data_IF_426053825267
#
_entry.id   IF_426053825267
#
_cell.length_a   1.000
_cell.length_b   1.000
_cell.length_c   1.000
_cell.angle_alpha   90.00
_cell.angle_beta   90.00
_cell.angle_gamma   90.00
#
_symmetry.space_group_name_H-M   'P 1'
#
loop_
_entity.id
_entity.type
_entity.pdbx_description
1 polymer ?
#
# COMPACT_ATOMS: atom_id res chain seq x y z
N UNK A 1 -17.21 -41.47 16.72
CA UNK A 1 -17.70 -40.01 16.35
C UNK A 1 -17.68 -39.84 14.79
N UNK A 2 -18.71 -39.71 14.33
CA UNK A 2 -19.12 -39.94 12.56
C UNK A 2 -18.08 -38.30 12.23
N UNK A 3 -16.71 -38.36 11.32
CA UNK A 3 -16.23 -37.55 11.30
C UNK A 3 -16.46 -37.02 9.68
N UNK A 4 -17.50 -37.76 9.22
CA UNK A 4 -18.22 -37.37 7.96
C UNK A 4 -18.83 -36.14 7.99
N UNK A 5 -19.36 -35.77 9.25
CA UNK A 5 -20.07 -34.24 9.73
C UNK A 5 -18.95 -33.29 9.67
N UNK A 6 -18.01 -33.34 9.38
CA UNK A 6 -16.74 -32.19 9.71
C UNK A 6 -16.61 -31.88 8.45
N UNK A 7 -16.78 -32.21 7.10
CA UNK A 7 -16.26 -32.10 5.65
C UNK A 7 -16.93 -30.61 5.45
N UNK A 8 -17.99 -30.00 5.94
CA UNK A 8 -18.50 -28.95 5.71
C UNK A 8 -18.12 -27.74 6.81
N UNK A 9 -17.45 -27.62 7.96
CA UNK A 9 -17.40 -27.00 8.67
C UNK A 9 -15.27 -26.11 7.88
N UNK A 10 -14.86 -27.54 7.35
CA UNK A 10 -13.51 -27.84 6.68
C UNK A 10 -13.49 -27.06 5.81
N UNK A 11 -14.49 -27.89 4.68
CA UNK A 11 -14.31 -26.37 3.17
C UNK A 11 -14.74 -24.90 3.78
N UNK A 12 -15.20 -24.41 4.88
CA UNK A 12 -15.60 -23.57 5.01
C UNK A 12 -14.34 -22.75 5.47
N UNK A 13 -13.65 -23.15 6.17
CA UNK A 13 -12.71 -22.87 7.24
C UNK A 13 -11.33 -22.61 6.07
N UNK A 14 -11.43 -23.53 5.29
CA UNK A 14 -10.64 -23.33 3.92
C UNK A 14 -10.87 -22.16 2.78
N UNK A 15 -12.45 -22.08 2.43
CA UNK A 15 -12.69 -20.65 2.22
C UNK A 15 -12.24 -19.49 2.37
N UNK A 16 -12.26 -19.46 3.94
CA UNK A 16 -11.95 -18.19 4.94
C UNK A 16 -10.45 -18.16 4.67
N UNK A 17 -9.97 -19.09 4.47
CA UNK A 17 -8.15 -18.85 4.76
C UNK A 17 -7.80 -18.30 3.34
N UNK A 18 -8.54 -19.02 2.60
CA UNK A 18 -7.74 -18.79 0.51
C UNK A 18 -8.72 -17.22 0.94
N UNK A 19 -9.54 -17.04 1.41
CA UNK A 19 -9.60 -15.05 1.24
C UNK A 19 -8.81 -14.32 1.71
N UNK A 20 -8.56 -14.67 2.97
CA UNK A 20 -7.39 -13.85 3.71
C UNK A 20 -6.04 -13.90 3.31
N UNK A 21 -5.76 -14.69 2.27
CA UNK A 21 -4.26 -14.97 1.95
C UNK A 21 -4.73 -14.36 0.83
N UNK A 22 -5.66 -13.72 -0.03
CA UNK A 22 -5.48 -13.62 -0.96
C UNK A 22 -6.15 -11.85 -1.53
N UNK A 23 -6.82 -11.16 -0.02
CA UNK A 23 -7.41 -9.92 0.22
C UNK A 23 -6.45 -9.18 1.17
N UNK A 24 -6.31 -9.69 2.42
CA UNK A 24 -6.04 -9.16 3.66
C UNK A 24 -4.53 -9.57 4.06
N UNK A 25 -3.78 -10.92 4.00
CA UNK A 25 -2.48 -10.34 4.26
C UNK A 25 -1.54 -9.95 3.41
N UNK A 26 -0.76 -9.03 4.57
CA UNK A 26 0.25 -8.34 3.68
C UNK A 26 1.55 -8.85 3.32
N UNK A 27 1.16 -9.22 2.04
CA UNK A 27 3.20 -9.34 1.64
C UNK A 27 4.00 -8.40 2.28
N UNK A 28 4.94 -8.14 2.60
CA UNK A 28 6.06 -6.82 2.84
C UNK A 28 7.01 -7.33 1.57
N UNK A 29 6.18 -7.80 0.59
CA UNK A 29 7.12 -7.37 -1.06
C UNK A 29 6.10 -6.29 -1.46
N UNK A 30 7.01 -5.37 -2.36
CA UNK A 30 6.74 -4.40 -3.40
C UNK A 30 4.90 -4.58 -4.13
N UNK A 31 4.50 -3.90 -3.98
CA UNK A 31 3.45 -3.87 -4.11
C UNK A 31 3.08 -3.56 -6.43
N UNK A 32 2.04 -3.54 -6.68
CA UNK A 32 1.95 -2.87 -8.45
C UNK A 32 0.74 -1.61 -8.26
N UNK A 33 0.87 -0.57 -8.62
CA UNK A 33 0.15 0.25 -8.63
C UNK A 33 -0.96 0.06 -9.47
N UNK A 34 -0.95 -1.46 -10.40
CA UNK A 34 -1.99 -1.67 -11.34
C UNK A 34 -3.11 -2.35 -10.49
N UNK A 35 -2.88 -2.46 -9.22
CA UNK A 35 -3.80 -2.63 -8.13
C UNK A 35 -5.12 -2.06 -7.83
N UNK A 36 -4.33 -0.67 -7.90
CA UNK A 36 -5.89 0.52 -7.71
C UNK A 36 -6.73 0.63 -9.30
N UNK A 37 -8.23 0.47 -9.26
CA UNK A 37 -8.87 0.39 -10.23
C UNK A 37 -8.60 2.04 -11.12
N UNK A 38 -8.49 1.93 -11.94
CA UNK A 38 -8.72 3.96 -12.53
C UNK A 38 -10.63 4.04 -12.18
N UNK A 39 -10.50 5.35 -11.63
CA UNK A 39 -11.82 6.45 -11.19
C UNK A 39 -12.38 5.58 -9.72
N UNK A 40 -11.62 5.07 -9.27
CA UNK A 40 -11.96 3.95 -7.45
C UNK A 40 -11.30 5.14 -6.80
N UNK A 41 -11.92 5.73 -5.91
CA UNK A 41 -11.38 6.50 -4.93
C UNK A 41 -11.89 5.61 -3.38
N UNK A 42 -11.45 4.31 -3.80
CA UNK A 42 -11.56 3.00 -2.46
C UNK A 42 -9.68 3.36 -2.33
N UNK A 43 -9.56 3.70 -0.52
CA UNK A 43 -8.06 3.17 -0.18
C UNK A 43 -7.86 2.17 0.18
N UNK A 44 -6.89 1.79 -1.05
CA UNK A 44 -5.77 0.19 -0.40
C UNK A 44 -4.66 0.42 -0.05
N UNK A 45 -3.90 -0.27 0.47
CA UNK A 45 -2.69 -0.16 1.12
C UNK A 45 -1.36 -1.09 0.02
N UNK A 46 -0.08 -0.46 -0.35
CA UNK A 46 0.43 -0.68 -0.79
C UNK A 46 1.60 -0.65 -1.08
N UNK A 47 2.91 -1.35 -0.40
CA UNK A 47 4.21 -1.25 -0.20
C UNK A 47 5.00 -0.55 -1.21
N UNK A 48 5.67 0.11 -1.25
CA UNK A 48 6.37 1.24 -2.53
C UNK A 48 7.69 1.41 -2.31
N UNK A 49 8.95 1.31 -3.29
CA UNK A 49 10.45 1.75 -2.73
C UNK A 49 10.31 2.88 -3.07
N UNK A 50 11.32 4.23 -2.21
CA UNK A 50 11.16 5.37 -2.34
C UNK A 50 12.02 5.71 -3.84
N UNK A 51 11.92 6.69 -4.55
CA UNK A 51 12.73 6.91 -5.10
C UNK A 51 13.73 8.74 -4.82
N UNK A 52 14.46 7.94 -3.79
CA UNK A 52 14.94 9.72 -3.34
C UNK A 52 15.83 10.58 -4.16
N UNK A 53 16.17 9.89 -5.23
CA UNK A 53 16.47 10.97 -6.77
C UNK A 53 16.06 11.68 -6.63
N UNK A 54 14.69 11.82 -6.62
CA UNK A 54 13.74 12.92 -7.15
C UNK A 54 13.26 13.67 -5.84
N UNK A 55 13.85 13.77 -4.68
CA UNK A 55 13.69 14.35 -3.16
C UNK A 55 12.14 14.04 -2.83
N UNK A 56 12.39 15.22 -1.68
CA UNK A 56 10.35 15.82 -0.95
C UNK A 56 9.98 16.96 -1.00
N UNK A 57 9.18 16.94 -1.65
CA UNK A 57 8.50 18.43 -1.94
C UNK A 57 8.17 18.58 -0.05
N UNK A 58 7.80 19.89 0.20
CA UNK A 58 7.77 20.29 1.30
C UNK A 58 6.57 21.29 1.42
N UNK A 59 5.68 21.77 2.53
CA UNK A 59 4.92 22.95 2.36
C UNK A 59 6.01 24.27 3.14
N UNK A 60 4.93 25.18 3.19
CA UNK A 60 5.56 26.57 4.09
C UNK A 60 6.02 25.92 5.54
N UNK A 61 5.93 25.07 5.90
CA UNK A 61 6.41 24.69 7.57
C UNK A 61 7.81 24.04 7.28
N UNK A 62 7.53 23.23 6.40
CA UNK A 62 8.81 22.63 5.68
C UNK A 62 8.53 21.03 6.15
N UNK A 63 6.98 20.86 6.09
CA UNK A 63 6.44 19.87 6.30
C UNK A 63 6.61 18.51 5.16
N UNK A 64 7.29 17.40 5.11
CA UNK A 64 7.10 16.81 3.59
C UNK A 64 5.69 15.87 3.66
N UNK A 65 5.40 17.06 2.50
CA UNK A 65 3.45 16.78 1.81
C UNK A 65 3.65 15.63 0.19
N UNK A 66 5.14 15.56 -0.24
CA UNK A 66 4.83 14.47 -1.37
C UNK A 66 6.41 13.86 -1.44
N UNK A 67 6.28 12.34 -1.91
CA UNK A 67 7.61 12.16 -3.03
C UNK A 67 7.27 11.29 -3.91
N UNK A 68 8.37 10.66 -4.69
CA UNK A 68 8.08 10.10 -5.53
C UNK A 68 8.44 8.69 -4.92
N UNK A 69 7.21 7.40 -5.31
CA UNK A 69 7.59 5.99 -5.41
C UNK A 69 7.73 5.21 -6.63
N UNK A 70 8.03 3.74 -6.55
CA UNK A 70 8.32 2.69 -7.51
C UNK A 70 7.39 1.83 -7.06
N UNK A 71 6.60 1.09 -8.02
CA UNK A 71 6.21 0.02 -7.65
C UNK A 71 6.95 -0.95 -8.20
N UNK A 72 6.84 -2.57 -8.18
CA UNK A 72 7.49 -3.86 -8.73
C UNK A 72 7.40 -4.38 -10.07
N UNK A 73 6.81 -3.52 -11.09
CA UNK A 73 6.75 -2.97 -12.47
C UNK A 73 7.92 -1.79 -12.70
N UNK A 74 8.49 -1.53 -12.01
CA UNK A 74 9.18 0.03 -12.30
C UNK A 74 8.59 1.17 -12.64
N UNK A 75 6.95 1.65 -12.14
CA UNK A 75 6.14 2.41 -12.71
C UNK A 75 6.81 3.29 -11.12
N UNK A 76 6.72 4.56 -11.71
CA UNK A 76 6.99 5.54 -10.95
C UNK A 76 5.60 6.36 -10.55
N UNK A 77 4.98 6.66 -9.39
CA UNK A 77 4.25 7.70 -9.27
C UNK A 77 4.28 8.68 -8.08
N UNK A 78 3.66 9.87 -8.27
CA UNK A 78 3.86 10.61 -7.42
C UNK A 78 2.94 10.12 -5.93
N UNK A 79 3.28 10.40 -4.83
CA UNK A 79 2.77 10.10 -3.75
C UNK A 79 2.42 11.47 -2.97
N UNK A 80 1.19 11.79 -2.59
CA UNK A 80 0.59 13.40 -2.05
C UNK A 80 0.34 12.79 -0.60
N UNK A 81 0.08 13.34 0.23
CA UNK A 81 -0.75 13.90 1.51
C UNK A 81 -1.34 14.68 1.74
N UNK A 82 -2.39 14.58 2.55
CA UNK A 82 -3.00 15.92 2.99
C UNK A 82 -2.48 16.59 4.54
N UNK A 83 -2.18 15.70 5.03
CA UNK A 83 -1.47 15.37 5.95
C UNK A 83 0.00 15.30 6.16
N UNK A 84 0.46 16.06 7.06
CA UNK A 84 2.59 15.93 7.22
C UNK A 84 2.61 14.60 7.14
N UNK A 85 3.81 13.92 6.26
CA UNK A 85 4.08 13.33 6.12
C UNK A 85 5.25 13.15 7.62
N UNK A 86 5.48 11.83 7.94
CA UNK A 86 6.75 11.51 8.51
C UNK A 86 8.18 11.65 8.46
N UNK A 87 8.62 12.58 8.97
CA UNK A 87 9.98 12.46 8.88
C UNK A 87 11.26 11.18 8.31
N UNK A 88 10.86 10.58 9.22
CA UNK A 88 11.84 9.24 9.31
C UNK A 88 11.55 8.38 7.77
N UNK A 89 10.83 8.79 6.83
CA UNK A 89 10.53 8.54 5.61
C UNK A 89 12.01 8.79 4.79
N UNK A 90 12.91 10.10 5.28
CA UNK A 90 13.87 10.01 4.52
C UNK A 90 14.99 9.30 4.52
N UNK A 91 15.12 8.31 5.51
CA UNK A 91 16.04 7.42 5.37
C UNK A 91 15.44 5.84 5.14
N UNK A 92 14.33 5.83 4.95
CA UNK A 92 13.28 4.40 4.56
C UNK A 92 13.97 4.56 3.39
N UNK A 93 13.98 2.98 2.94
CA UNK A 93 13.78 2.53 1.28
C UNK A 93 12.84 2.39 0.71
N UNK A 94 11.83 1.79 1.69
CA UNK A 94 10.38 1.34 1.38
C UNK A 94 9.35 1.86 2.07
N UNK A 95 8.31 2.07 2.07
CA UNK A 95 6.93 2.58 2.95
C UNK A 95 5.93 1.92 2.29
N UNK A 96 4.95 1.73 3.53
CA UNK A 96 3.04 1.20 2.96
C UNK A 96 2.57 2.51 2.54
N UNK A 97 1.74 2.59 1.89
CA UNK A 97 1.29 3.68 1.21
C UNK A 97 -0.40 3.32 1.71
N UNK A 98 -1.15 3.54 2.37
CA UNK A 98 -2.56 3.48 2.11
C UNK A 98 -3.27 4.70 1.76
N UNK A 99 -3.91 4.79 0.90
CA UNK A 99 -4.54 5.60 -0.02
C UNK A 99 -5.19 5.21 -1.76
N UNK A 100 -5.81 6.17 -2.33
CA UNK A 100 -6.41 5.66 -3.98
C UNK A 100 -5.71 6.32 -4.97
N UNK A 101 -5.27 5.72 -5.85
CA UNK A 101 -4.92 6.46 -7.31
C UNK A 101 -6.01 7.05 -8.14
N UNK A 102 -5.57 8.70 -8.11
CA UNK A 102 -6.03 9.60 -9.40
C UNK A 102 -5.28 10.13 -10.21
N UNK A 103 -5.36 9.74 -11.49
CA UNK A 103 -4.70 9.73 -12.41
C UNK A 103 -3.30 9.15 -12.46
N UNK A 104 -2.34 9.70 -11.99
CA UNK A 104 -1.01 9.38 -11.91
C UNK A 104 -0.58 9.77 -10.37
N UNK A 105 -1.25 9.88 -10.00
CA UNK A 105 -0.74 9.95 -8.47
C UNK A 105 -1.40 9.30 -7.20
N UNK A 106 -0.64 8.96 -6.48
CA UNK A 106 -1.31 7.88 -4.99
C UNK A 106 -1.30 9.17 -3.70
N UNK A 107 -2.76 9.60 -3.76
CA UNK A 107 -3.59 10.21 -2.80
C UNK A 107 -3.25 9.36 -1.49
N UNK A 108 -2.21 9.24 -0.77
CA UNK A 108 -1.87 9.01 0.55
C UNK A 108 -2.95 9.30 1.66
N UNK A 109 -4.16 8.42 1.82
CA UNK A 109 -4.80 9.19 3.48
C UNK A 109 -3.52 8.47 5.13
N UNK A 110 -2.48 7.50 4.77
CA UNK A 110 -1.30 7.48 5.69
C UNK A 110 0.10 7.16 5.33
N UNK A 111 1.08 7.13 5.25
CA UNK A 111 2.40 6.83 5.21
C UNK A 111 2.85 6.13 6.64
N UNK A 112 2.99 4.88 6.07
CA UNK A 112 3.88 4.18 7.07
C UNK A 112 5.28 3.59 6.39
N UNK A 113 6.44 3.88 7.88
CA UNK A 113 7.63 3.71 7.04
C UNK A 113 7.98 1.67 7.54
N UNK A 114 8.06 0.96 6.88
CA UNK A 114 8.40 -0.48 6.94
C UNK A 114 9.71 -0.50 7.87
N UNK A 115 10.26 -0.76 8.84
CA UNK A 115 11.07 -1.28 9.56
C UNK A 115 11.90 -2.42 8.71
#
# INVERSE_FOLDING_TARGET
>A
MKTSKLILPLIFAVVIVIMYFTYFAQTGEIGSFSKFSPGSEINQSIIVEIVKSKGFERDANGNIISFYARDKNNVEAKVTSHEPIVTEIIDAEVVEVFGHMHDNTLNASKVTVIK
#
